data_IF_249624701262
#
_entry.id   IF_249624701262
#
_cell.length_a   1.000
_cell.length_b   1.000
_cell.length_c   1.000
_cell.angle_alpha   90.00
_cell.angle_beta   90.00
_cell.angle_gamma   90.00
#
_symmetry.space_group_name_H-M   'P 1'
#
loop_
_entity.id
_entity.type
_entity.pdbx_description
1 polymer ?
#
# COMPACT_ATOMS: atom_id res chain seq x y z
N UNK A 1 -21.20 85.99 -17.29
CA UNK A 1 -20.36 85.02 -16.21
C UNK A 1 -20.64 83.68 -16.50
N UNK A 2 -21.19 82.60 -17.65
CA UNK A 2 -21.50 81.18 -17.30
C UNK A 2 -20.62 80.70 -17.08
N UNK A 3 -20.38 79.56 -16.03
CA UNK A 3 -19.66 78.53 -15.33
C UNK A 3 -20.23 77.00 -15.85
N UNK A 4 -19.76 76.80 -16.54
CA UNK A 4 -20.59 75.60 -17.32
C UNK A 4 -19.80 74.31 -16.41
N UNK A 5 -20.52 74.12 -15.80
CA UNK A 5 -19.82 73.01 -14.93
C UNK A 5 -20.08 71.24 -15.74
N UNK A 6 -19.04 70.86 -15.94
CA UNK A 6 -18.91 69.44 -16.94
C UNK A 6 -18.94 67.92 -15.31
N UNK A 7 -19.86 67.20 -15.91
CA UNK A 7 -19.89 66.66 -15.21
C UNK A 7 -18.66 65.14 -15.49
N UNK A 8 -18.14 64.42 -14.36
CA UNK A 8 -17.59 63.72 -14.97
C UNK A 8 -18.13 62.53 -15.68
N UNK A 9 -17.22 61.13 -16.55
CA UNK A 9 -18.10 60.39 -17.12
C UNK A 9 -18.22 59.50 -16.00
N UNK A 10 -19.09 58.82 -15.48
CA UNK A 10 -18.66 57.40 -14.48
C UNK A 10 -17.87 56.40 -15.10
N UNK A 11 -17.18 55.59 -15.06
CA UNK A 11 -16.21 54.54 -15.35
C UNK A 11 -17.31 53.12 -14.92
N UNK A 12 -17.40 52.90 -15.65
CA UNK A 12 -17.84 51.42 -15.70
C UNK A 12 -17.04 50.54 -15.33
N UNK A 13 -16.31 50.58 -14.41
CA UNK A 13 -15.34 49.10 -13.70
C UNK A 13 -16.37 47.85 -13.88
N UNK A 14 -16.37 46.95 -14.67
CA UNK A 14 -16.70 46.06 -14.70
C UNK A 14 -16.14 44.79 -13.48
N UNK A 15 -16.44 44.64 -12.85
CA UNK A 15 -16.25 43.26 -11.99
C UNK A 15 -16.88 42.10 -12.75
N UNK A 16 -15.26 41.49 -12.95
CA UNK A 16 -15.64 40.52 -13.85
C UNK A 16 -15.43 38.82 -12.25
N UNK A 17 -16.14 39.03 -11.97
CA UNK A 17 -16.10 37.41 -11.02
C UNK A 17 -14.83 36.38 -11.19
N UNK A 18 -13.80 36.50 -10.78
CA UNK A 18 -13.16 35.74 -11.25
C UNK A 18 -13.44 34.25 -10.45
N UNK A 19 -14.06 33.67 -11.04
CA UNK A 19 -14.35 32.11 -10.44
C UNK A 19 -13.48 31.25 -10.60
N UNK A 20 -12.98 31.14 -9.10
CA UNK A 20 -12.42 30.33 -8.58
C UNK A 20 -12.41 28.76 -8.75
N UNK A 21 -12.49 28.23 -10.06
CA UNK A 21 -12.50 26.79 -10.03
C UNK A 21 -11.46 25.81 -8.81
N UNK A 22 -12.18 26.01 -7.69
CA UNK A 22 -10.95 25.19 -6.95
C UNK A 22 -10.85 23.38 -7.27
N UNK A 23 -10.73 23.41 -8.05
CA UNK A 23 -10.29 22.07 -8.98
C UNK A 23 -9.74 21.51 -7.38
N UNK A 24 -10.66 20.86 -6.73
CA UNK A 24 -10.25 19.66 -5.60
C UNK A 24 -9.94 18.48 -6.33
N UNK A 25 -7.94 18.22 -6.36
CA UNK A 25 -7.88 17.06 -6.45
C UNK A 25 -8.00 15.86 -5.41
N UNK A 26 -8.77 14.75 -6.35
CA UNK A 26 -9.55 14.03 -4.80
C UNK A 26 -8.23 13.11 -5.72
N UNK A 27 -6.98 12.99 -4.69
CA UNK A 27 -6.25 11.87 -4.38
C UNK A 27 -7.64 10.37 -4.40
N UNK A 28 -7.66 9.72 -5.59
CA UNK A 28 -8.10 8.48 -5.23
C UNK A 28 -6.94 7.95 -4.40
N UNK A 29 -7.13 7.06 -3.19
CA UNK A 29 -7.15 6.17 -2.55
C UNK A 29 -6.01 5.10 -3.51
N UNK A 30 -5.14 4.59 -2.94
CA UNK A 30 -4.68 3.45 -4.22
C UNK A 30 -5.58 2.09 -3.81
N UNK A 31 -6.31 2.46 -5.59
CA UNK A 31 -6.93 1.21 -5.64
C UNK A 31 -6.34 -0.18 -5.06
N UNK A 32 -6.44 -0.72 -4.47
CA UNK A 32 -6.20 -2.32 -4.18
C UNK A 32 -6.89 -2.94 -5.17
N UNK A 33 -6.20 -3.54 -6.09
CA UNK A 33 -6.90 -3.91 -7.34
C UNK A 33 -7.89 -5.09 -6.90
N UNK A 34 -9.29 -4.32 -7.19
CA UNK A 34 -10.28 -4.91 -7.46
C UNK A 34 -10.20 -6.48 -8.37
N UNK A 35 -10.18 -7.39 -7.55
CA UNK A 35 -9.41 -8.85 -7.81
C UNK A 35 -8.20 -9.75 -7.27
N UNK A 36 -7.52 -8.62 -6.44
CA UNK A 36 -6.66 -9.64 -6.22
C UNK A 36 -6.50 -10.67 -5.40
N UNK A 37 -5.46 -11.73 -5.38
CA UNK A 37 -6.08 -13.08 -4.59
C UNK A 37 -6.01 -12.73 -3.16
N UNK A 38 -6.07 -12.81 -1.86
CA UNK A 38 -5.93 -12.19 -0.55
C UNK A 38 -5.63 -13.78 0.27
N UNK A 39 -4.49 -13.81 1.04
CA UNK A 39 -4.43 -14.79 1.55
C UNK A 39 -3.64 -14.54 3.03
N UNK A 40 -4.77 -15.29 3.89
CA UNK A 40 -4.44 -15.17 5.35
C UNK A 40 -3.56 -16.00 5.85
N UNK A 41 -2.10 -14.73 6.31
CA UNK A 41 -0.93 -15.60 6.96
C UNK A 41 -0.65 -15.14 8.85
N UNK A 42 -0.54 -16.15 9.06
CA UNK A 42 -0.82 -15.83 10.48
C UNK A 42 1.19 -16.03 11.47
N UNK A 43 1.71 -15.09 11.70
CA UNK A 43 2.52 -15.55 12.87
C UNK A 43 2.79 -15.72 13.78
N UNK A 44 3.47 -16.24 14.39
CA UNK A 44 3.86 -16.70 16.05
C UNK A 44 5.68 -17.57 15.52
N UNK A 45 5.53 -17.35 17.17
CA UNK A 45 6.93 -18.18 17.65
C UNK A 45 6.83 -19.49 17.16
N UNK A 46 7.55 -20.13 16.55
CA UNK A 46 8.40 -19.69 15.57
C UNK A 46 7.80 -20.12 13.93
N UNK A 47 6.77 -19.82 13.94
CA UNK A 47 6.58 -20.28 12.23
C UNK A 47 5.34 -19.06 11.77
N UNK A 48 5.62 -19.46 10.54
CA UNK A 48 3.67 -19.13 9.85
C UNK A 48 3.15 -19.93 9.36
N UNK A 49 1.63 -19.43 9.00
CA UNK A 49 0.31 -20.88 9.19
C UNK A 49 -0.28 -19.89 8.13
N UNK A 50 -0.79 -20.49 6.43
CA UNK A 50 0.22 -21.96 6.12
C UNK A 50 1.81 -21.32 6.26
N UNK A 51 2.36 -22.59 6.38
CA UNK A 51 4.22 -22.42 6.30
C UNK A 51 4.72 -22.37 4.82
N UNK A 52 3.43 -22.99 3.48
CA UNK A 52 3.45 -22.68 1.90
C UNK A 52 2.48 -22.03 1.30
N UNK A 53 2.96 -21.40 0.29
CA UNK A 53 1.73 -20.48 -0.37
C UNK A 53 1.93 -20.89 -1.72
N UNK A 54 0.88 -21.20 -2.49
CA UNK A 54 1.13 -21.88 -4.40
C UNK A 54 0.38 -20.31 -5.07
N UNK A 55 1.10 -19.55 -5.47
CA UNK A 55 0.48 -18.69 -6.37
C UNK A 55 0.50 -18.51 -7.68
N UNK A 56 0.09 -17.86 -8.74
CA UNK A 56 0.26 -18.01 -10.36
C UNK A 56 1.46 -16.76 -10.47
N UNK A 57 2.12 -17.02 -11.58
CA UNK A 57 2.67 -15.36 -12.26
C UNK A 57 2.09 -14.77 -13.09
N UNK A 58 1.49 -13.76 -12.94
CA UNK A 58 1.29 -12.38 -12.75
C UNK A 58 -0.27 -12.37 -12.37
N UNK A 59 -0.52 -12.82 -11.21
CA UNK A 59 -1.70 -12.86 -10.36
C UNK A 59 -1.39 -12.10 -9.70
N UNK A 60 -2.08 -10.98 -9.15
CA UNK A 60 -2.00 -9.94 -8.05
C UNK A 60 -2.33 -10.67 -6.52
N UNK A 61 -1.56 -10.23 -5.84
CA UNK A 61 -1.55 -11.08 -4.97
C UNK A 61 -1.17 -10.12 -3.68
N UNK A 62 -1.88 -10.12 -2.33
CA UNK A 62 -2.38 -9.69 -1.33
C UNK A 62 -1.67 -10.47 -0.07
N UNK A 63 -0.62 -11.14 0.66
CA UNK A 63 -0.50 -11.49 2.18
C UNK A 63 -1.23 -10.28 3.00
N UNK A 64 -2.16 -10.64 3.81
CA UNK A 64 -2.84 -10.58 4.81
C UNK A 64 -2.13 -10.90 6.14
N UNK A 65 -0.91 -10.37 6.92
CA UNK A 65 -0.10 -11.13 7.51
C UNK A 65 -0.52 -10.52 9.07
N UNK A 66 -1.06 -11.44 9.67
CA UNK A 66 -1.33 -11.12 11.62
C UNK A 66 -0.56 -11.93 12.25
N UNK A 67 0.69 -11.01 13.13
CA UNK A 67 0.65 -11.51 14.37
C UNK A 67 -0.10 -11.66 15.89
N UNK A 68 0.35 -12.97 16.15
CA UNK A 68 -0.19 -13.46 17.29
C UNK A 68 0.08 -13.14 18.85
N UNK A 69 1.78 -12.94 18.43
CA UNK A 69 2.52 -13.19 20.06
C UNK A 69 3.41 -11.42 19.81
N UNK A 70 4.28 -11.62 19.24
CA UNK A 70 5.53 -10.57 19.18
C UNK A 70 5.29 -9.83 18.22
N UNK A 71 6.07 -9.17 18.07
CA UNK A 71 6.51 -8.65 16.72
C UNK A 71 7.21 -9.23 15.42
N UNK A 72 6.69 -9.65 14.27
CA UNK A 72 7.54 -10.31 13.49
C UNK A 72 7.67 -9.75 12.22
N UNK A 73 8.50 -10.04 10.93
CA UNK A 73 8.38 -9.39 9.93
C UNK A 73 8.72 -10.86 9.21
N UNK A 74 8.46 -10.21 7.27
CA UNK A 74 8.86 -11.10 6.56
C UNK A 74 9.69 -10.90 5.63
N UNK A 75 10.44 -11.28 4.92
CA UNK A 75 11.64 -10.79 3.43
C UNK A 75 11.69 -11.93 2.92
N UNK A 76 11.06 -11.77 1.71
CA UNK A 76 11.37 -12.67 -0.15
C UNK A 76 12.77 -11.77 -0.28
N UNK A 77 13.94 -12.39 -0.35
CA UNK A 77 15.18 -11.40 -0.92
C UNK A 77 15.44 -11.35 -2.13
N UNK A 78 14.94 -12.57 -2.55
CA UNK A 78 14.86 -12.82 -3.80
C UNK A 78 14.10 -11.98 -4.65
N UNK A 79 12.67 -11.80 -4.30
CA UNK A 79 11.56 -11.08 -4.94
C UNK A 79 11.66 -9.61 -4.42
N UNK A 80 12.59 -8.98 -3.80
CA UNK A 80 12.17 -7.67 -3.00
C UNK A 80 11.45 -7.19 -2.32
N UNK A 81 10.68 -7.83 -1.47
CA UNK A 81 9.36 -7.86 -1.09
C UNK A 81 9.83 -8.12 0.61
N UNK A 82 9.11 -7.20 1.25
CA UNK A 82 9.45 -7.15 2.86
C UNK A 82 7.75 -6.47 3.28
N UNK A 83 7.62 -7.21 4.62
CA UNK A 83 6.39 -6.66 5.42
C UNK A 83 6.87 -6.67 7.21
N UNK A 84 6.55 -5.48 7.58
CA UNK A 84 7.12 -5.86 9.10
C UNK A 84 5.49 -6.10 9.76
N UNK A 85 5.57 -6.88 10.90
CA UNK A 85 4.44 -6.89 11.34
C UNK A 85 4.47 -6.70 13.16
N UNK A 86 3.40 -5.50 13.35
CA UNK A 86 3.44 -5.30 15.06
C UNK A 86 3.00 -6.27 16.25
N UNK A 87 3.03 -6.12 17.02
CA UNK A 87 3.08 -7.37 18.45
C UNK A 87 0.86 -7.24 18.31
N UNK A 88 0.55 -8.18 18.01
CA UNK A 88 -1.26 -8.43 17.68
C UNK A 88 -1.29 -7.68 16.14
N UNK A 89 -0.59 -6.87 15.94
CA UNK A 89 -0.72 -6.32 14.37
C UNK A 89 -1.03 -6.96 13.25
N UNK A 90 -1.40 -6.05 12.46
CA UNK A 90 -1.88 -6.57 10.88
C UNK A 90 -1.23 -5.89 9.98
N UNK A 91 -0.98 -6.25 8.90
CA UNK A 91 -0.25 -5.62 7.64
C UNK A 91 -0.27 -6.01 6.13
N UNK A 92 -0.55 -5.25 5.30
CA UNK A 92 -0.63 -6.14 3.87
C UNK A 92 1.14 -5.92 3.16
N UNK A 93 0.90 -7.23 2.28
CA UNK A 93 2.00 -7.42 1.84
C UNK A 93 1.59 -7.84 0.00
N UNK A 94 1.23 -5.97 -0.55
CA UNK A 94 0.84 -6.50 -1.94
C UNK A 94 1.87 -6.93 -3.29
N UNK A 95 1.64 -7.98 -3.92
CA UNK A 95 2.56 -8.16 -4.64
C UNK A 95 2.32 -8.80 -6.48
N UNK A 96 2.51 -8.84 -6.97
CA UNK A 96 2.55 -9.74 -8.63
C UNK A 96 3.77 -10.38 -8.47
N UNK A 97 3.75 -11.55 -8.72
CA UNK A 97 4.96 -12.38 -9.63
C UNK A 97 5.14 -12.30 -10.59
N UNK A 98 6.33 -12.40 -10.87
CA UNK A 98 6.83 -11.87 -12.20
C UNK A 98 7.98 -13.01 -12.76
N UNK A 99 8.37 -14.02 -11.67
CA UNK A 99 9.12 -15.04 -11.75
C UNK A 99 8.32 -16.02 -11.16
N UNK A 100 8.63 -17.18 -12.10
CA UNK A 100 8.05 -18.66 -11.56
C UNK A 100 9.36 -19.50 -10.82
N UNK A 101 8.95 -20.01 -9.56
CA UNK A 101 9.64 -20.70 -8.75
C UNK A 101 9.86 -21.11 -7.46
N UNK A 102 10.37 -21.15 -6.56
CA UNK A 102 9.97 -21.56 -5.12
C UNK A 102 11.48 -20.22 -4.66
N UNK A 103 10.37 -19.77 -3.39
CA UNK A 103 10.88 -18.64 -2.85
C UNK A 103 10.74 -18.77 -1.58
N UNK A 104 11.91 -18.77 -0.32
CA UNK A 104 11.94 -18.79 0.57
C UNK A 104 11.78 -17.36 1.58
N UNK A 105 11.06 -16.92 2.12
CA UNK A 105 10.82 -15.53 3.16
C UNK A 105 11.29 -16.23 4.46
N UNK A 106 12.09 -15.01 5.21
CA UNK A 106 12.62 -15.39 6.46
C UNK A 106 12.10 -14.36 7.01
N UNK A 107 11.91 -14.54 8.63
CA UNK A 107 11.61 -13.79 9.63
C UNK A 107 12.77 -12.47 9.44
N UNK A 108 12.29 -10.90 9.64
CA UNK A 108 13.04 -9.96 9.65
C UNK A 108 13.22 -9.64 10.41
N UNK A 109 12.42 -9.83 11.23
CA UNK A 109 12.33 -9.05 12.62
C UNK A 109 12.11 -9.79 13.71
N UNK A 110 14.04 -9.49 14.73
CA UNK A 110 13.94 -10.76 15.97
C UNK A 110 12.77 -11.02 16.49
N UNK A 111 12.32 -11.98 16.83
CA UNK A 111 11.52 -12.43 17.48
C UNK A 111 11.70 -13.57 18.55
N UNK A 112 13.14 -13.75 18.45
CA UNK A 112 13.40 -14.95 19.61
C UNK A 112 14.09 -16.01 19.19
N UNK A 113 14.46 -17.00 20.11
CA UNK A 113 15.53 -17.92 20.23
C UNK A 113 15.17 -18.70 18.33
N UNK A 114 14.39 -19.28 18.31
CA UNK A 114 13.65 -19.76 16.64
C UNK A 114 13.64 -18.75 15.81
N UNK A 115 14.04 -17.40 15.79
CA UNK A 115 14.08 -16.29 14.69
C UNK A 115 14.75 -16.81 13.28
N UNK A 116 15.67 -17.53 13.28
CA UNK A 116 16.52 -17.50 12.31
C UNK A 116 15.87 -18.96 11.40
N UNK A 117 15.12 -19.70 11.81
CA UNK A 117 14.28 -21.24 11.41
C UNK A 117 12.97 -20.90 10.92
N UNK A 118 12.64 -19.64 11.40
CA UNK A 118 11.02 -18.71 11.17
C UNK A 118 11.14 -18.70 9.78
N UNK A 119 10.16 -19.43 8.88
CA UNK A 119 10.19 -19.21 7.24
C UNK A 119 8.82 -19.44 6.49
N UNK A 120 8.59 -18.53 5.96
CA UNK A 120 7.59 -19.04 4.37
C UNK A 120 7.80 -19.21 3.21
N UNK A 121 7.40 -20.38 2.27
CA UNK A 121 7.66 -20.78 1.73
C UNK A 121 6.71 -20.26 0.11
N UNK A 122 7.17 -19.79 -0.65
CA UNK A 122 6.16 -19.38 -1.94
C UNK A 122 6.64 -20.30 -3.12
N UNK A 123 5.66 -20.78 -3.46
CA UNK A 123 5.40 -21.15 -4.65
C UNK A 123 4.83 -20.66 -5.64
N UNK A 124 5.79 -20.06 -6.83
CA UNK A 124 5.14 -19.16 -8.21
C UNK A 124 4.83 -20.15 -9.53
N UNK A 125 3.72 -21.05 -9.60
CA UNK A 125 3.49 -21.16 -10.83
C UNK A 125 3.58 -20.88 -12.38
N UNK A 126 3.35 -21.39 -13.41
CA UNK A 126 2.97 -20.65 -14.73
C UNK A 126 1.33 -20.59 -14.35
#
# INVERSE_FOLDING_TARGET
MKKIFRLPRLAWVALVPCLLLLCSVREAPPAHASGARRIEVTAKRFEYIPAEITVKKGEPVVLVLHSTDVAHGIKFAELGLKADIGTAGTNELAFTPDKVGTFVGHCSHFCGSGHGTMTLTLHVTE
#
